data_IF_586101586343
#
_entry.id   IF_586101586343
#
_cell.length_a   1.000
_cell.length_b   1.000
_cell.length_c   1.000
_cell.angle_alpha   90.00
_cell.angle_beta   90.00
_cell.angle_gamma   90.00
#
_symmetry.space_group_name_H-M   'P 1'
#
loop_
_entity.id
_entity.type
_entity.pdbx_description
1 polymer ?
#
# COMPACT_ATOMS: atom_id res chain seq x y z
N UNK A 1 33.41 -14.31 20.99
CA UNK A 1 32.02 -13.67 21.30
C UNK A 1 31.44 -12.83 22.44
N UNK A 2 32.10 -11.73 21.97
CA UNK A 2 31.20 -10.77 23.56
C UNK A 2 30.00 -10.52 23.27
N UNK A 3 29.61 -10.46 24.64
CA UNK A 3 27.74 -10.41 25.41
C UNK A 3 27.66 -8.76 24.99
N UNK A 4 27.23 -8.83 24.10
CA UNK A 4 26.67 -7.07 24.49
C UNK A 4 26.27 -6.65 26.07
N UNK A 5 26.96 -5.67 26.02
CA UNK A 5 27.11 -4.85 27.60
C UNK A 5 25.20 -4.66 27.85
N UNK A 6 24.57 -4.63 28.14
CA UNK A 6 23.24 -4.36 28.63
C UNK A 6 23.03 -3.31 29.05
N UNK A 7 22.01 -1.92 28.49
CA UNK A 7 22.09 -0.53 29.05
C UNK A 7 21.98 -1.07 31.01
N UNK A 8 22.36 0.25 31.45
CA UNK A 8 22.07 0.17 32.74
C UNK A 8 20.86 0.48 33.23
N UNK A 9 20.05 0.92 32.42
CA UNK A 9 18.57 1.80 32.77
C UNK A 9 17.87 0.75 32.88
N UNK A 10 18.42 -0.83 31.91
CA UNK A 10 17.51 -1.88 31.47
C UNK A 10 17.69 -2.77 32.82
N UNK A 11 18.81 -3.18 33.21
CA UNK A 11 19.45 -3.81 34.34
C UNK A 11 18.81 -2.97 35.80
N UNK A 12 18.74 -2.22 35.94
CA UNK A 12 18.04 -0.98 36.79
C UNK A 12 16.59 -1.04 37.00
N UNK A 13 15.70 -1.37 36.07
CA UNK A 13 14.53 -1.34 35.79
C UNK A 13 13.48 -3.31 36.09
N UNK A 14 14.97 -3.82 35.57
CA UNK A 14 14.39 -5.40 35.96
C UNK A 14 14.93 -5.36 37.26
N UNK A 15 15.90 -4.99 38.29
CA UNK A 15 16.00 -5.55 39.43
C UNK A 15 15.14 -4.53 40.11
N UNK A 16 14.57 -3.72 39.79
CA UNK A 16 12.80 -3.13 41.02
C UNK A 16 11.89 -3.38 40.37
N UNK A 17 11.59 -3.99 39.34
CA UNK A 17 10.32 -4.51 38.70
C UNK A 17 10.69 -6.68 39.33
N UNK A 18 11.44 -6.84 39.31
CA UNK A 18 11.59 -8.72 39.51
C UNK A 18 11.71 -9.02 38.03
N UNK A 19 11.72 -8.67 36.69
CA UNK A 19 11.69 -8.75 35.67
C UNK A 19 13.07 -9.83 35.36
N UNK A 20 13.78 -10.96 34.81
CA UNK A 20 14.81 -11.15 34.37
C UNK A 20 15.26 -10.57 33.59
N UNK A 21 16.47 -10.25 33.61
CA UNK A 21 16.96 -9.38 32.68
C UNK A 21 17.03 -9.67 31.22
N UNK A 22 17.40 -11.03 31.03
CA UNK A 22 17.80 -11.97 29.64
C UNK A 22 15.77 -11.83 29.13
N UNK A 23 15.14 -11.55 30.10
CA UNK A 23 13.13 -11.35 29.28
C UNK A 23 13.06 -10.29 28.18
N UNK A 24 13.70 -10.22 27.13
CA UNK A 24 13.61 -8.75 26.63
C UNK A 24 12.01 -9.50 25.16
N UNK A 25 11.06 -10.23 25.87
CA UNK A 25 9.95 -10.01 24.65
C UNK A 25 8.99 -8.68 24.83
N UNK A 26 8.44 -9.10 23.01
CA UNK A 26 7.64 -7.32 23.26
C UNK A 26 6.66 -6.73 24.30
N UNK A 27 6.00 -8.01 25.18
CA UNK A 27 5.56 -7.12 26.05
C UNK A 27 6.15 -7.26 26.92
N UNK A 28 7.56 -7.41 28.10
CA UNK A 28 7.87 -6.95 28.62
C UNK A 28 8.68 -5.31 28.18
N UNK A 29 9.46 -5.55 26.87
CA UNK A 29 9.77 -4.18 26.45
C UNK A 29 8.86 -2.98 26.17
N UNK A 30 7.27 -3.37 26.49
CA UNK A 30 6.62 -2.46 25.92
C UNK A 30 6.16 -1.84 27.64
N UNK A 31 5.99 -2.71 28.68
CA UNK A 31 6.22 -2.60 30.11
C UNK A 31 6.87 -1.35 30.62
N UNK A 32 7.97 -1.93 29.89
CA UNK A 32 9.50 -1.26 30.25
C UNK A 32 9.47 0.23 29.53
N UNK A 33 9.20 0.20 28.25
CA UNK A 33 8.55 1.51 27.91
C UNK A 33 7.50 1.98 28.01
N UNK A 34 6.59 1.98 29.21
CA UNK A 34 5.18 2.82 29.58
C UNK A 34 5.52 2.92 31.06
N UNK A 35 6.86 2.57 31.66
CA UNK A 35 7.28 2.69 32.90
C UNK A 35 8.31 3.53 33.26
N UNK A 36 9.14 3.86 31.90
CA UNK A 36 10.41 4.76 32.35
C UNK A 36 10.39 5.53 30.97
N UNK A 37 9.50 5.57 30.10
CA UNK A 37 10.14 6.42 29.08
C UNK A 37 11.10 6.30 28.32
N UNK A 38 11.97 5.40 27.74
CA UNK A 38 13.10 5.47 26.92
C UNK A 38 13.34 6.15 25.81
N UNK A 39 14.52 6.37 25.66
CA UNK A 39 14.42 6.39 23.98
C UNK A 39 14.68 5.58 23.11
N UNK A 40 13.81 5.81 22.05
CA UNK A 40 13.90 4.84 20.76
C UNK A 40 15.41 4.07 20.88
N UNK A 41 16.18 4.78 20.38
CA UNK A 41 17.84 4.03 20.55
C UNK A 41 18.26 2.98 21.21
N UNK A 42 17.45 3.19 22.94
CA UNK A 42 17.78 2.54 24.24
C UNK A 42 17.24 0.88 23.32
N UNK A 43 15.94 1.26 23.18
CA UNK A 43 14.59 0.06 22.78
C UNK A 43 15.11 -0.89 21.76
N UNK A 44 15.60 0.21 20.59
CA UNK A 44 16.13 -0.60 19.38
C UNK A 44 17.34 -1.93 20.15
N UNK A 45 18.19 -1.19 20.72
CA UNK A 45 19.38 -2.04 21.31
C UNK A 45 19.23 -2.81 22.39
N UNK A 46 17.93 -3.23 23.06
CA UNK A 46 17.78 -3.78 23.87
C UNK A 46 16.27 -5.13 22.97
N UNK A 47 15.80 -4.94 21.79
CA UNK A 47 15.32 -5.69 21.19
C UNK A 47 16.06 -7.25 20.84
N UNK A 48 15.87 -8.11 20.96
CA UNK A 48 16.54 -9.03 20.46
C UNK A 48 16.81 -8.67 18.77
N UNK A 49 18.16 -9.75 18.34
CA UNK A 49 17.81 -9.66 17.28
C UNK A 49 17.13 -10.36 16.77
N UNK A 50 16.48 -10.21 16.13
CA UNK A 50 15.24 -10.90 15.41
C UNK A 50 15.86 -11.97 15.03
N UNK A 51 15.69 -13.55 15.19
CA UNK A 51 15.83 -14.57 14.51
C UNK A 51 15.01 -14.14 12.82
N UNK A 52 16.05 -14.36 11.53
CA UNK A 52 16.16 -14.07 10.41
C UNK A 52 14.14 -14.37 9.82
N UNK A 53 13.57 -13.33 9.99
CA UNK A 53 11.72 -13.32 9.56
C UNK A 53 11.57 -14.27 8.41
N UNK A 54 10.76 -15.24 8.94
CA UNK A 54 10.61 -16.12 7.71
C UNK A 54 10.51 -15.51 6.50
N UNK A 55 10.67 -16.09 5.57
CA UNK A 55 10.58 -15.03 4.07
C UNK A 55 9.34 -14.36 4.07
N UNK A 56 9.27 -13.26 3.86
CA UNK A 56 7.96 -12.73 3.38
C UNK A 56 7.56 -13.02 2.10
N UNK A 57 8.63 -13.28 0.99
CA UNK A 57 8.08 -13.94 -0.27
C UNK A 57 7.75 -14.94 0.11
N UNK A 58 7.17 -15.73 -0.67
CA UNK A 58 6.42 -17.67 -0.76
C UNK A 58 7.93 -18.44 -0.94
N UNK A 59 8.23 -19.01 -0.50
CA UNK A 59 9.55 -20.09 0.07
C UNK A 59 9.18 -20.99 -1.89
N UNK A 60 7.86 -21.26 -2.60
CA UNK A 60 8.33 -21.94 -3.58
C UNK A 60 8.30 -20.93 -4.70
N UNK A 61 8.31 -19.52 -4.16
CA UNK A 61 8.77 -18.59 -5.83
C UNK A 61 10.35 -18.59 -5.49
N UNK A 62 11.17 -18.94 -4.54
CA UNK A 62 12.53 -18.43 -4.69
C UNK A 62 13.64 -19.14 -5.39
N UNK A 63 13.08 -20.18 -5.90
CA UNK A 63 14.05 -20.57 -7.10
C UNK A 63 13.64 -19.49 -8.62
N UNK A 64 12.98 -19.42 -9.03
CA UNK A 64 12.96 -18.54 -10.29
C UNK A 64 12.92 -16.73 -10.03
N UNK A 65 14.00 -16.90 -11.12
CA UNK A 65 14.23 -15.06 -10.92
C UNK A 65 13.57 -14.58 -11.89
N UNK A 66 12.83 -15.40 -12.58
CA UNK A 66 11.08 -14.48 -13.23
C UNK A 66 9.98 -14.26 -12.81
N UNK A 67 10.01 -14.50 -11.38
CA UNK A 67 8.51 -14.68 -10.88
C UNK A 67 8.14 -13.54 -10.80
N UNK A 68 8.86 -12.40 -9.99
CA UNK A 68 8.60 -11.29 -9.88
C UNK A 68 8.12 -10.24 -11.49
N UNK A 69 8.69 -10.78 -12.02
CA UNK A 69 8.70 -9.66 -13.79
C UNK A 69 6.88 -10.46 -14.38
N UNK A 70 6.96 -11.92 -14.14
CA UNK A 70 5.69 -12.66 -14.42
C UNK A 70 4.58 -12.36 -13.52
N UNK A 71 4.79 -12.10 -12.27
CA UNK A 71 3.81 -11.42 -11.74
C UNK A 71 3.00 -10.06 -11.67
N UNK A 72 4.27 -9.11 -12.00
CA UNK A 72 4.34 -7.86 -12.98
C UNK A 72 3.14 -7.57 -13.91
N UNK A 73 3.58 -8.42 -14.85
CA UNK A 73 3.09 -8.73 -16.00
C UNK A 73 1.39 -8.99 -15.52
N UNK A 74 1.26 -10.07 -15.30
CA UNK A 74 -0.29 -10.61 -15.28
C UNK A 74 -0.56 -9.60 -14.11
N UNK A 75 -0.29 -8.89 -13.06
CA UNK A 75 -1.13 -7.80 -12.61
C UNK A 75 -1.49 -6.60 -13.00
N UNK A 76 -0.80 -6.20 -14.06
CA UNK A 76 -0.62 -5.22 -14.79
C UNK A 76 -1.77 -5.17 -16.23
N UNK A 77 -1.48 -6.30 -16.76
CA UNK A 77 -2.51 -7.03 -17.73
C UNK A 77 -3.81 -7.05 -17.54
N UNK A 78 -4.34 -7.44 -16.25
CA UNK A 78 -5.42 -7.40 -15.52
C UNK A 78 -5.67 -5.93 -14.93
N UNK A 79 -4.71 -5.14 -14.28
CA UNK A 79 -5.45 -3.55 -14.05
C UNK A 79 -5.40 -3.21 -15.12
N UNK A 80 -5.54 -3.18 -16.43
CA UNK A 80 -5.39 -2.64 -17.67
C UNK A 80 -6.60 -3.38 -18.30
N UNK A 81 -7.19 -4.70 -18.22
CA UNK A 81 -8.78 -4.70 -18.53
C UNK A 81 -9.90 -4.22 -18.36
N UNK A 82 -10.33 -3.91 -19.56
CA UNK A 82 -12.01 -3.21 -18.86
C UNK A 82 -12.85 -3.92 -18.49
N UNK A 83 -12.80 -5.33 -18.02
CA UNK A 83 -14.26 -5.98 -17.62
C UNK A 83 -13.63 -6.18 -16.73
N UNK A 84 -11.91 -5.56 -15.65
CA UNK A 84 -12.19 -5.96 -14.26
C UNK A 84 -12.70 -4.75 -13.48
N UNK A 85 -13.55 -4.79 -12.55
CA UNK A 85 -14.07 -3.71 -11.78
C UNK A 85 -12.54 -3.07 -11.05
N UNK A 86 -13.05 -1.51 -10.70
CA UNK A 86 -12.28 -0.70 -10.38
C UNK A 86 -11.95 -0.97 -8.99
N UNK A 87 -12.40 -1.49 -7.88
CA UNK A 87 -11.77 -1.96 -6.75
C UNK A 87 -11.25 -3.15 -6.53
N UNK A 88 -11.35 -4.13 -7.33
CA UNK A 88 -10.49 -4.93 -8.02
C UNK A 88 -8.86 -4.76 -8.76
N UNK A 89 -9.07 -3.98 -9.47
CA UNK A 89 -7.89 -3.32 -9.98
C UNK A 89 -7.18 -2.14 -9.33
N UNK A 90 -7.56 -1.57 -7.65
CA UNK A 90 -7.18 -0.96 -6.93
C UNK A 90 -6.31 -1.93 -5.75
N UNK A 91 -6.70 -3.13 -5.99
CA UNK A 91 -6.22 -3.91 -5.00
C UNK A 91 -5.19 -5.07 -5.86
N UNK A 92 -5.72 -5.15 -6.87
CA UNK A 92 -4.56 -5.53 -7.58
C UNK A 92 -3.35 -5.03 -7.76
N UNK A 93 -3.28 -3.27 -7.91
CA UNK A 93 -2.26 -2.15 -7.65
C UNK A 93 -1.47 -2.72 -6.28
N UNK A 94 -2.39 -2.60 -5.34
CA UNK A 94 -1.92 -2.78 -3.94
C UNK A 94 -0.84 -3.89 -3.89
N UNK A 95 -1.49 -5.36 -4.61
CA UNK A 95 -1.06 -6.76 -4.30
C UNK A 95 0.80 -6.36 -5.06
N UNK A 96 0.30 -6.24 -6.37
CA UNK A 96 1.96 -5.90 -7.29
C UNK A 96 2.81 -4.87 -6.41
N UNK A 97 2.36 -3.86 -6.06
CA UNK A 97 3.59 -3.01 -4.81
C UNK A 97 3.72 -3.72 -3.91
N UNK A 98 3.09 -4.54 -3.35
CA UNK A 98 3.79 -5.41 -2.25
C UNK A 98 4.23 -6.40 -2.93
N UNK A 99 4.58 -7.23 -3.57
CA UNK A 99 5.05 -8.21 -4.19
C UNK A 99 6.40 -7.54 -4.73
N UNK A 100 6.55 -6.46 -5.18
CA UNK A 100 8.23 -5.88 -5.21
C UNK A 100 8.70 -5.69 -3.75
N UNK A 101 7.63 -4.78 -2.79
CA UNK A 101 8.48 -4.89 -1.99
C UNK A 101 9.17 -6.14 -1.14
N UNK A 102 8.50 -7.37 -1.53
CA UNK A 102 8.62 -8.36 -0.29
C UNK A 102 9.69 -9.50 -1.33
N UNK A 103 9.65 -9.73 -2.53
CA UNK A 103 10.60 -10.66 -3.82
C UNK A 103 11.50 -9.81 -3.21
N UNK A 104 13.03 -10.77 -3.32
CA UNK A 104 14.23 -10.80 -3.29
C UNK A 104 14.78 -9.92 -4.11
N UNK A 105 16.33 -9.49 -3.94
CA UNK A 105 16.68 -8.10 -4.97
C UNK A 105 17.06 -9.09 -6.05
N UNK A 106 17.84 -10.13 -6.06
CA UNK A 106 17.64 -10.64 -7.32
C UNK A 106 16.55 -11.36 -8.11
N UNK A 107 15.38 -11.32 -7.71
CA UNK A 107 14.48 -10.81 -8.84
C UNK A 107 14.21 -9.63 -9.17
N UNK A 108 14.48 -8.67 -8.34
CA UNK A 108 14.70 -7.45 -8.94
C UNK A 108 13.50 -6.53 -8.03
N UNK A 109 13.53 -7.04 -6.78
CA UNK A 109 12.63 -6.44 -5.60
C UNK A 109 13.68 -6.12 -4.46
N UNK A 110 12.83 -5.58 -3.21
CA UNK A 110 13.30 -4.94 -2.19
C UNK A 110 13.93 -6.28 -0.97
N UNK A 111 13.47 -7.42 -0.81
CA UNK A 111 13.86 -8.58 -0.08
C UNK A 111 13.27 -7.98 1.35
N UNK A 112 12.21 -6.94 1.27
CA UNK A 112 11.46 -6.69 2.95
C UNK A 112 11.09 -7.62 3.53
N UNK A 113 11.21 -7.64 5.13
CA UNK A 113 10.35 -8.54 5.63
C UNK A 113 8.69 -7.71 6.21
N UNK A 114 7.81 -8.56 6.17
CA UNK A 114 6.54 -8.37 6.93
C UNK A 114 6.73 -7.14 7.89
N UNK A 115 7.27 -6.96 8.29
CA UNK A 115 7.28 -5.60 9.55
C UNK A 115 7.82 -4.52 8.86
N UNK A 116 8.95 -4.83 8.16
CA UNK A 116 9.33 -3.59 7.50
C UNK A 116 8.58 -3.03 6.27
N UNK A 117 7.93 -3.63 5.36
CA UNK A 117 6.60 -3.40 4.67
C UNK A 117 5.46 -2.66 5.40
N UNK A 118 5.23 -3.26 6.41
CA UNK A 118 4.06 -2.51 7.32
C UNK A 118 4.50 -1.31 7.89
N UNK A 119 5.92 -0.83 8.10
CA UNK A 119 6.41 -0.05 8.90
C UNK A 119 6.81 0.98 7.45
N UNK A 120 6.63 0.82 6.47
CA UNK A 120 7.88 1.79 5.36
C UNK A 120 7.13 3.13 4.63
N UNK A 121 7.52 4.01 5.69
CA UNK A 121 7.42 5.37 5.21
C UNK A 121 8.24 6.02 3.50
N UNK A 122 7.04 6.88 3.29
CA UNK A 122 7.15 7.83 2.03
C UNK A 122 9.03 7.98 1.71
N UNK A 123 9.63 8.65 2.70
CA UNK A 123 11.23 9.06 3.06
C UNK A 123 11.79 7.61 2.97
N UNK A 124 11.75 6.67 3.49
CA UNK A 124 12.32 5.15 3.53
C UNK A 124 12.11 4.66 1.64
N UNK A 125 10.57 4.38 1.34
CA UNK A 125 10.54 4.05 -0.02
C UNK A 125 11.60 4.98 -0.99
N UNK A 126 11.78 6.56 -0.78
CA UNK A 126 12.43 7.15 -2.27
C UNK A 126 13.70 6.70 -2.03
N UNK A 127 14.60 6.92 -0.83
CA UNK A 127 15.69 5.81 -0.76
C UNK A 127 16.03 4.40 -1.28
N UNK A 128 15.03 3.66 -1.55
CA UNK A 128 14.72 2.30 -1.60
C UNK A 128 14.43 2.28 -3.49
N UNK A 129 13.55 2.86 -3.70
CA UNK A 129 13.25 3.42 -5.52
C UNK A 129 14.49 3.32 -6.08
N UNK A 130 16.27 4.10 -6.03
CA UNK A 130 16.87 3.48 -6.70
C UNK A 130 17.48 2.30 -6.99
N UNK A 131 17.44 1.05 -5.94
CA UNK A 131 17.58 -0.24 -6.47
C UNK A 131 16.53 -1.20 -6.43
N UNK A 132 15.35 -1.27 -6.65
CA UNK A 132 14.32 -1.82 -7.73
C UNK A 132 14.46 -1.84 -9.09
N UNK A 133 14.62 -3.30 -9.40
CA UNK A 133 14.20 -3.62 -10.52
C UNK A 133 14.19 -3.11 -11.71
N UNK A 134 14.28 -2.90 -13.02
CA UNK A 134 13.91 -2.41 -13.94
C UNK A 134 14.10 -3.16 -15.33
N UNK A 135 13.17 -3.01 -15.98
CA UNK A 135 12.74 -3.91 -17.29
C UNK A 135 12.64 -3.23 -18.50
N UNK A 136 12.81 -3.18 -19.62
CA UNK A 136 12.76 -2.80 -20.79
C UNK A 136 11.23 -2.68 -21.22
N UNK A 137 10.78 -3.43 -20.97
CA UNK A 137 8.76 -3.39 -20.88
C UNK A 137 8.34 -3.20 -19.64
N UNK A 138 7.47 -1.81 -20.10
CA UNK A 138 6.49 -1.43 -19.07
C UNK A 138 5.76 -2.69 -18.25
N UNK A 139 4.85 -2.90 -18.93
CA UNK A 139 4.05 -4.07 -18.42
C UNK A 139 4.69 -5.05 -17.32
N UNK A 140 5.97 -5.33 -16.87
CA UNK A 140 6.53 -6.20 -16.39
C UNK A 140 7.78 -5.75 -15.24
N UNK A 141 7.39 -4.33 -15.26
CA UNK A 141 8.38 -3.58 -15.02
C UNK A 141 8.36 -3.26 -13.49
N UNK A 142 9.25 -4.02 -12.32
CA UNK A 142 8.95 -3.52 -11.08
C UNK A 142 8.43 -2.12 -10.51
N UNK A 143 9.39 -1.50 -11.20
CA UNK A 143 9.93 0.39 -11.03
C UNK A 143 8.55 0.63 -11.13
N UNK A 144 7.59 0.68 -12.46
CA UNK A 144 6.67 0.56 -12.90
C UNK A 144 5.53 0.76 -11.78
N UNK A 145 5.73 -0.54 -11.42
CA UNK A 145 4.32 -0.97 -10.67
C UNK A 145 4.28 -0.17 -9.31
N UNK A 146 5.47 -0.52 -8.80
CA UNK A 146 5.79 0.55 -7.32
C UNK A 146 4.68 2.45 -7.95
N UNK A 147 5.38 2.92 -9.15
CA UNK A 147 5.07 4.34 -9.41
C UNK A 147 3.40 3.90 -9.47
N UNK A 148 2.73 3.37 -10.08
CA UNK A 148 1.66 3.12 -10.24
C UNK A 148 0.82 3.04 -9.10
N UNK A 149 1.12 2.46 -7.96
CA UNK A 149 0.27 2.68 -6.79
C UNK A 149 1.05 3.44 -6.24
N UNK A 150 1.71 4.25 -5.91
CA UNK A 150 2.07 5.70 -5.59
C UNK A 150 1.01 6.51 -6.11
N UNK A 151 0.92 6.55 -7.44
CA UNK A 151 0.03 7.14 -8.21
C UNK A 151 -1.56 7.07 -7.35
N UNK A 152 -1.75 6.31 -7.06
CA UNK A 152 -3.41 6.10 -6.15
C UNK A 152 -2.92 6.67 -5.04
N UNK A 153 -1.72 6.46 -4.41
CA UNK A 153 -1.84 7.04 -2.94
C UNK A 153 -1.73 8.58 -3.17
N UNK A 154 -1.04 9.41 -3.95
CA UNK A 154 -0.81 10.86 -4.38
C UNK A 154 -1.80 11.46 -4.69
N UNK A 155 -3.05 10.66 -5.64
CA UNK A 155 -4.30 11.20 -5.70
C UNK A 155 -5.01 11.10 -4.78
N UNK A 156 -4.54 10.47 -3.54
CA UNK A 156 -5.73 10.62 -2.29
C UNK A 156 -5.47 12.00 -1.63
N UNK A 157 -3.93 12.89 -1.54
CA UNK A 157 -4.05 13.48 -0.52
C UNK A 157 -5.13 14.38 -0.65
N UNK A 158 -6.24 15.24 -2.46
CA UNK A 158 -6.62 16.19 -1.78
C UNK A 158 -8.09 15.73 -1.98
N UNK A 159 -8.91 14.44 -1.59
CA UNK A 159 -9.99 14.23 -2.02
C UNK A 159 -11.36 15.14 -2.00
N UNK A 160 -12.20 15.27 -3.13
CA UNK A 160 -13.22 15.23 -3.77
C UNK A 160 -13.48 13.40 -3.76
N UNK A 161 -15.06 13.36 -4.08
CA UNK A 161 -15.87 12.40 -4.53
C UNK A 161 -15.63 12.22 -5.89
N UNK A 162 -15.45 12.40 -6.62
CA UNK A 162 -14.68 13.47 -7.75
C UNK A 162 -13.66 12.68 -8.10
N UNK A 163 -12.67 12.76 -7.27
CA UNK A 163 -11.15 11.95 -7.43
C UNK A 163 -11.36 10.95 -7.10
N UNK A 164 -12.03 10.35 -6.37
CA UNK A 164 -11.89 8.81 -6.30
C UNK A 164 -12.83 8.01 -6.98
N UNK A 165 -13.50 8.68 -8.01
CA UNK A 165 -14.31 7.73 -9.06
C UNK A 165 -13.68 7.87 -10.61
N UNK A 166 -12.51 9.14 -10.43
CA UNK A 166 -12.08 9.18 -11.73
C UNK A 166 -10.77 8.51 -11.51
N UNK A 167 -9.95 7.97 -10.71
CA UNK A 167 -8.93 7.12 -10.33
C UNK A 167 -9.74 5.62 -10.81
N UNK A 168 -10.64 5.40 -10.00
CA UNK A 168 -11.48 3.76 -10.50
C UNK A 168 -11.46 3.56 -11.89
N UNK A 169 -11.74 4.95 -12.53
CA UNK A 169 -11.65 4.54 -14.14
C UNK A 169 -10.74 5.03 -14.98
N UNK A 170 -9.68 5.37 -14.53
CA UNK A 170 -8.40 5.58 -14.70
C UNK A 170 -7.25 4.24 -15.32
N UNK A 171 -7.59 3.92 -16.63
CA UNK A 171 -6.60 2.93 -16.84
C UNK A 171 -5.00 3.48 -16.79
N UNK A 172 -4.06 2.77 -16.73
CA UNK A 172 -2.65 2.50 -17.19
C UNK A 172 -2.46 2.27 -18.43
N UNK A 173 -3.13 3.73 -18.95
CA UNK A 173 -3.20 4.17 -20.38
C UNK A 173 -1.41 4.13 -20.56
N UNK A 174 -1.27 3.02 -21.81
CA UNK A 174 0.01 3.46 -22.80
C UNK A 174 0.02 4.55 -23.13
N UNK A 175 0.34 5.14 -22.56
CA UNK A 175 0.84 6.95 -22.72
C UNK A 175 1.68 6.46 -24.36
N UNK A 176 1.34 7.00 -25.24
CA UNK A 176 2.43 7.12 -26.53
C UNK A 176 3.75 8.00 -26.08
N UNK A 177 4.00 7.46 -25.12
CA UNK A 177 5.41 7.72 -24.84
C UNK A 177 6.48 6.89 -24.79
N UNK A 178 7.91 6.66 -25.16
CA UNK A 178 8.37 6.30 -25.22
C UNK A 178 9.35 5.85 -23.98
N UNK A 179 8.68 6.69 -22.72
CA UNK A 179 9.31 6.72 -21.57
C UNK A 179 8.55 5.85 -20.22
N UNK A 180 9.42 5.30 -19.63
CA UNK A 180 8.43 4.18 -18.64
C UNK A 180 8.09 5.43 -17.49
N UNK A 181 6.78 5.09 -16.62
CA UNK A 181 6.85 6.02 -15.82
C UNK A 181 7.44 6.31 -14.32
N UNK A 182 8.55 5.16 -14.11
CA UNK A 182 9.05 5.71 -13.04
C UNK A 182 10.01 6.17 -13.42
N UNK A 183 10.02 6.97 -14.75
CA UNK A 183 11.09 7.94 -14.95
C UNK A 183 10.42 9.38 -15.02
N UNK A 184 8.60 9.18 -15.15
CA UNK A 184 8.25 10.46 -14.91
C UNK A 184 8.51 11.19 -13.63
N UNK A 185 7.82 12.45 -13.54
CA UNK A 185 7.92 13.37 -12.38
C UNK A 185 7.15 12.69 -11.65
N UNK A 186 7.24 12.64 -10.00
CA UNK A 186 6.31 12.09 -8.58
C UNK A 186 4.95 12.58 -8.95
N UNK A 187 4.04 11.92 -9.32
CA UNK A 187 2.78 11.90 -8.87
C UNK A 187 2.25 13.06 -7.91
N UNK A 188 2.82 12.84 -7.00
CA UNK A 188 2.60 14.08 -5.70
C UNK A 188 3.79 14.43 -5.28
N UNK A 189 4.31 15.79 -5.58
CA UNK A 189 5.60 16.30 -4.90
C UNK A 189 5.87 16.44 -3.14
N UNK A 190 4.52 16.51 -3.32
CA UNK A 190 4.56 16.66 -1.64
C UNK A 190 4.25 15.38 -0.93
N UNK A 191 4.77 14.71 -1.15
CA UNK A 191 4.04 13.26 -0.08
C UNK A 191 5.35 12.77 0.79
N UNK A 192 6.70 13.46 1.10
CA UNK A 192 7.49 13.52 1.82
C UNK A 192 7.35 14.27 2.73
N UNK A 193 6.05 15.46 2.86
CA UNK A 193 5.82 16.36 3.85
C UNK A 193 4.20 16.04 4.16
N UNK A 194 4.15 14.78 4.44
CA UNK A 194 2.99 14.41 5.01
C UNK A 194 2.89 13.49 6.35
N UNK A 195 3.04 14.63 7.17
CA UNK A 195 3.00 14.35 8.92
C UNK A 195 2.54 13.47 9.19
N UNK A 196 1.66 12.75 8.78
CA UNK A 196 0.58 11.80 9.64
C UNK A 196 -0.11 10.52 8.72
N UNK A 197 0.84 10.35 7.29
CA UNK A 197 1.08 9.10 6.77
C UNK A 197 1.82 8.24 6.73
N UNK A 198 1.96 7.35 7.75
CA UNK A 198 3.05 6.24 8.40
C UNK A 198 3.31 5.48 7.31
N UNK A 199 2.13 5.09 6.35
CA UNK A 199 2.02 3.53 5.83
C UNK A 199 1.55 3.50 4.35
N UNK A 200 2.57 3.23 3.04
CA UNK A 200 2.50 2.79 2.13
C UNK A 200 1.95 1.62 1.06
N UNK A 201 1.11 1.27 2.18
CA UNK A 201 -0.02 0.00 2.28
C UNK A 201 -1.40 0.00 3.02
N UNK A 202 -1.91 1.01 2.36
CA UNK A 202 -3.23 1.65 3.71
C UNK A 202 -4.18 0.05 3.46
N UNK A 203 -5.31 0.40 4.31
CA UNK A 203 -6.47 -0.81 4.43
C UNK A 203 -7.50 0.13 3.32
N UNK A 204 -7.93 -1.31 2.67
CA UNK A 204 -8.87 -0.63 1.57
C UNK A 204 -9.99 -1.58 1.91
N UNK A 205 -11.38 -0.64 2.25
CA UNK A 205 -12.65 -1.42 2.75
C UNK A 205 -13.16 -1.94 1.66
N UNK A 206 -14.35 -2.31 1.50
CA UNK A 206 -15.31 -3.12 0.63
C UNK A 206 -15.88 -2.28 -0.49
N UNK A 207 -15.66 -0.72 -0.02
CA UNK A 207 -16.09 -0.30 -1.19
C UNK A 207 -15.10 0.92 -1.54
N UNK A 208 -13.80 0.45 -1.24
CA UNK A 208 -12.39 0.76 -2.25
C UNK A 208 -12.10 2.32 -1.11
N UNK A 209 -12.51 2.40 -0.32
CA UNK A 209 -12.14 3.88 0.65
C UNK A 209 -10.76 3.42 0.94
N UNK A 210 -9.71 4.16 1.30
CA UNK A 210 -7.93 3.88 1.69
C UNK A 210 -7.98 4.96 3.08
N UNK A 211 -8.13 3.97 4.09
CA UNK A 211 -7.98 4.25 5.79
C UNK A 211 -6.33 4.45 5.43
N UNK A 212 -6.11 5.76 5.40
CA UNK A 212 -4.61 6.15 5.10
C UNK A 212 -3.79 6.19 6.91
N UNK A 213 -5.05 6.16 8.66
CA UNK A 213 -3.86 6.49 9.18
C UNK A 213 -4.16 4.69 9.86
N UNK A 214 -5.01 3.88 8.99
CA UNK A 214 -4.63 2.47 9.50
C UNK A 214 -3.20 1.57 8.70
N UNK A 215 -2.85 1.07 9.18
CA UNK A 215 -1.76 0.30 8.70
C UNK A 215 -2.44 -1.38 8.42
N UNK A 216 -2.33 -1.79 6.85
CA UNK A 216 -2.65 -3.09 6.61
C UNK A 216 -2.53 -4.06 7.94
N UNK A 217 -3.41 -5.02 8.21
CA UNK A 217 -3.65 -5.50 8.87
C UNK A 217 -2.69 -6.92 9.00
N UNK A 218 -2.02 -7.72 9.63
CA UNK A 218 -0.49 -8.80 9.42
C UNK A 218 -1.52 -9.79 8.47
N UNK A 219 -2.84 -10.36 8.68
CA UNK A 219 -3.55 -11.07 8.41
C UNK A 219 -4.10 -11.03 6.90
N UNK A 220 -4.11 -9.68 6.89
CA UNK A 220 -4.67 -9.17 5.32
C UNK A 220 -3.03 -9.25 4.31
N UNK A 221 -1.77 -8.83 4.29
CA UNK A 221 -0.50 -9.04 4.31
C UNK A 221 -0.38 -10.94 3.88
N UNK A 222 -0.63 -11.55 4.47
CA UNK A 222 -0.45 -13.11 4.57
C UNK A 222 -1.60 -13.19 3.68
N UNK A 223 -3.03 -12.84 3.01
CA UNK A 223 -3.86 -12.64 2.04
C UNK A 223 -3.11 -12.68 0.96
N UNK A 224 -2.54 -11.52 1.09
CA UNK A 224 -1.58 -10.92 -0.65
C UNK A 224 -0.74 -11.85 -0.93
N UNK A 225 -0.04 -12.47 0.49
CA UNK A 225 1.27 -13.45 -0.09
C UNK A 225 0.46 -14.55 -0.64
N UNK A 226 -0.55 -15.30 0.02
CA UNK A 226 -1.68 -16.26 -0.79
C UNK A 226 -2.01 -16.32 -2.19
N UNK A 227 -2.43 -14.91 -1.96
CA UNK A 227 -2.84 -14.41 -3.89
C UNK A 227 -1.93 -14.07 -4.76
N UNK A 228 -0.59 -13.79 -4.50
CA UNK A 228 0.55 -13.87 -4.84
C UNK A 228 0.98 -15.19 -5.84
N UNK A 229 0.56 -15.99 -5.12
CA UNK A 229 0.87 -17.58 -5.67
C UNK A 229 -0.43 -18.19 -6.47
N UNK A 230 -1.10 -17.53 -6.60
CA UNK A 230 -2.85 -18.03 -7.39
C UNK A 230 -2.40 -17.26 -8.59
N UNK A 231 -1.79 -16.08 -8.82
CA UNK A 231 -1.58 -14.95 -9.93
C UNK A 231 -0.89 -15.49 -11.10
N UNK A 232 0.33 -15.97 -10.33
CA UNK A 232 1.16 -16.76 -11.09
C UNK A 232 0.64 -17.83 -12.02
N UNK A 233 0.12 -18.35 -11.24
CA UNK A 233 -0.45 -20.23 -12.41
C UNK A 233 -1.80 -19.41 -12.66
N UNK A 234 -2.17 -18.09 -13.14
CA UNK A 234 -3.37 -17.83 -13.77
C UNK A 234 -2.92 -17.25 -15.48
N UNK A 235 -3.75 -17.36 -16.47
CA UNK A 235 -3.14 -17.22 -17.47
C UNK A 235 -3.35 -15.70 -17.79
N UNK A 236 -2.81 -15.33 -18.72
CA UNK A 236 -2.75 -14.04 -18.70
C UNK A 236 -3.95 -13.84 -19.54
N UNK A 237 -4.35 -12.12 -19.08
CA UNK A 237 -5.51 -11.98 -20.43
C UNK A 237 -5.23 -11.40 -21.56
N UNK A 238 -5.14 -11.83 -22.66
CA UNK A 238 -4.60 -11.17 -23.63
C UNK A 238 -5.68 -9.54 -24.23
N UNK A 239 -4.74 -8.83 -23.98
CA UNK A 239 -5.45 -7.67 -23.87
C UNK A 239 -5.98 -7.20 -25.40
N UNK A 240 -7.45 -7.30 -24.92
CA UNK A 240 -8.93 -6.76 -26.20
C UNK A 240 -7.99 -5.14 -26.55
N UNK A 241 -7.53 -4.77 -27.73
CA UNK A 241 -7.92 -3.30 -28.54
C UNK A 241 -8.72 -2.85 -28.03
N UNK A 242 -9.91 -2.64 -27.58
CA UNK A 242 -11.23 -1.57 -27.26
C UNK A 242 -10.83 -0.70 -27.70
N UNK A 243 -11.13 0.00 -29.43
CA UNK A 243 -11.70 1.15 -29.56
C UNK A 243 -11.71 2.34 -29.08
N UNK A 244 -12.01 2.87 -28.46
CA UNK A 244 -12.61 4.02 -27.66
C UNK A 244 -14.08 4.42 -27.71
N UNK A 245 -15.20 3.46 -27.32
CA UNK A 245 -16.49 4.11 -27.72
C UNK A 245 -16.50 5.60 -27.49
N UNK A 246 -17.80 5.57 -28.73
CA UNK A 246 -17.25 7.38 -28.57
C UNK A 246 -18.22 7.90 -27.71
N UNK A 247 -17.82 8.60 -26.81
CA UNK A 247 -18.79 9.02 -25.40
C UNK A 247 -19.99 9.69 -25.94
N UNK A 248 -20.91 9.30 -25.52
CA UNK A 248 -22.24 9.19 -25.41
C UNK A 248 -21.93 10.90 -25.06
N UNK A 249 -22.47 11.29 -26.19
CA UNK A 249 -22.97 13.45 -25.47
C UNK A 249 -23.04 13.19 -23.97
N UNK A 250 -22.68 14.00 -22.99
CA UNK A 250 -23.05 14.30 -21.65
C UNK A 250 -25.28 14.99 -21.44
N UNK A 251 -25.83 14.11 -20.93
CA UNK A 251 -27.10 14.99 -20.95
C UNK A 251 -27.09 16.02 -20.70
N UNK A 252 -27.02 16.92 -20.88
CA UNK A 252 -27.57 17.98 -20.68
C UNK A 252 -29.11 18.10 -19.35
N UNK A 253 -28.19 18.30 -18.28
CA UNK A 253 -29.16 18.64 -17.36
C UNK A 253 -29.91 20.08 -17.85
N UNK A 254 -31.57 20.35 -17.66
CA UNK A 254 -31.45 21.36 -17.83
C UNK A 254 -32.10 22.20 -16.44
N UNK A 255 -32.27 23.66 -16.21
CA UNK A 255 -31.94 24.05 -15.05
C UNK A 255 -33.30 23.57 -14.53
N UNK A 256 -34.63 23.66 -14.67
CA UNK A 256 -35.33 22.95 -14.24
C UNK A 256 -35.54 21.23 -13.84
N UNK A 257 -34.48 20.14 -14.20
CA UNK A 257 -34.46 19.46 -13.70
C UNK A 257 -33.41 19.40 -12.42
N UNK A 258 -32.05 20.39 -12.79
CA UNK A 258 -31.79 21.10 -11.69
C UNK A 258 -32.14 21.56 -10.28
N UNK A 259 -33.23 22.52 -10.33
CA UNK A 259 -34.13 22.98 -9.16
C UNK A 259 -34.51 21.59 -8.47
N UNK A 260 -35.24 20.71 -9.94
CA UNK A 260 -35.64 19.86 -8.82
C UNK A 260 -35.07 18.63 -7.91
N UNK A 261 -33.50 18.66 -8.89
CA UNK A 261 -32.10 17.43 -8.27
C UNK A 261 -32.32 18.58 -6.64
N UNK A 262 -32.40 19.79 -6.57
CA UNK A 262 -32.08 20.26 -5.42
C UNK A 262 -32.70 20.62 -4.03
N UNK A 263 -34.36 20.39 -4.62
CA UNK A 263 -35.41 20.73 -3.72
C UNK A 263 -35.27 19.24 -3.18
N UNK A 264 -35.13 18.22 -3.95
CA UNK A 264 -34.73 17.03 -3.49
C UNK A 264 -34.16 16.44 -2.79
N UNK A 265 -32.35 17.09 -2.92
CA UNK A 265 -31.93 17.24 -2.11
C UNK A 265 -31.81 17.75 -0.76
N UNK A 266 -32.47 19.20 -0.64
CA UNK A 266 -32.85 19.95 0.43
C UNK A 266 -34.17 18.94 1.77
N UNK A 267 -34.78 18.32 0.95
CA UNK A 267 -36.03 17.20 1.50
C UNK A 267 -35.30 16.45 2.26
N UNK A 268 -33.94 15.39 1.47
CA UNK A 268 -33.47 14.69 2.49
C UNK A 268 -32.64 15.17 3.28
N UNK A 269 -31.91 16.41 3.26
CA UNK A 269 -30.83 17.00 4.15
C UNK A 269 -31.92 17.22 5.74
N UNK A 270 -32.85 18.20 5.28
CA UNK A 270 -34.10 18.32 6.46
C UNK A 270 -34.24 17.08 6.76
N UNK A 271 -34.33 15.85 6.57
CA UNK A 271 -34.89 14.39 7.15
C UNK A 271 -34.03 14.28 7.77
N UNK A 272 -32.72 14.21 7.56
CA UNK A 272 -31.29 13.62 8.38
C UNK A 272 -31.42 14.42 9.42
N UNK A 273 -31.27 15.81 9.00
CA UNK A 273 -31.26 16.75 10.38
C UNK A 273 -32.27 16.30 11.87
N UNK A 274 -33.36 16.07 11.05
CA UNK A 274 -34.30 16.00 12.26
C UNK A 274 -34.83 14.66 12.78
N UNK A 275 -33.83 13.45 12.60
CA UNK A 275 -33.42 11.94 12.61
C UNK A 275 -32.16 12.72 13.47
N UNK A 276 -31.50 13.48 13.64
CA UNK A 276 -29.79 13.69 14.41
C UNK A 276 -30.52 14.33 15.68
N UNK A 277 -31.33 15.21 15.52
CA UNK A 277 -32.36 16.07 16.48
C UNK A 277 -33.03 14.89 17.45
N UNK A 278 -33.40 13.87 17.05
CA UNK A 278 -34.50 13.12 17.80
C UNK A 278 -33.72 12.02 18.22
N UNK A 279 -32.42 11.59 17.86
CA UNK A 279 -31.68 10.73 18.45
C UNK A 279 -30.08 10.95 18.70
N UNK A 280 -29.99 12.20 18.35
CA UNK A 280 -28.24 13.08 19.11
C UNK A 280 -28.45 13.55 20.86
#
# INVERSE_FOLDING_TARGET
MTDPVLPDLWLDWCAVTGNPVDRRDEATLDRFSEQVAPSRKLLNTLRPATPAPAPAWPSVLLGDVTVLSRLVHGGTSRINDPDVDWITRLRLRRLVFAAVLLAPPDQGGLGLSRTLVRGLTPERLQSLRPVIGRTTDEADCPACAVWSWLEVIGTNNDWSQDAVRALGHQRDTVADEEQHRHERDDPSPGWLDWPDYPNLLPAIDQWGYLDRYGSMHPSSLSGLVHAMATLIDSPDVQRRRIEPEPVGGKRHITAEEEAAILTRADEVNARVIRILEEYG
#
